data_IF_856478748966
#
_entry.id   IF_856478748966
#
_cell.length_a   1.000
_cell.length_b   1.000
_cell.length_c   1.000
_cell.angle_alpha   90.00
_cell.angle_beta   90.00
_cell.angle_gamma   90.00
#
_symmetry.space_group_name_H-M   'P 1'
#
loop_
_entity.id
_entity.type
_entity.pdbx_description
1 polymer ?
#
# COMPACT_ATOMS: atom_id res chain seq x y z
N UNK A 1 17.15 -7.26 11.86
CA UNK A 1 16.57 -6.05 11.81
C UNK A 1 15.04 -6.39 11.39
N UNK A 2 14.51 -5.81 12.20
CA UNK A 2 13.07 -5.52 12.08
C UNK A 2 12.46 -4.68 11.26
N UNK A 3 11.87 -4.92 9.83
CA UNK A 3 11.74 -3.94 8.94
C UNK A 3 11.11 -3.02 8.94
N UNK A 4 11.35 -1.85 9.50
CA UNK A 4 10.71 -0.51 9.68
C UNK A 4 9.81 -0.48 8.91
N UNK A 5 8.14 0.04 9.22
CA UNK A 5 7.83 0.92 7.99
C UNK A 5 8.42 2.42 7.39
N UNK A 6 8.75 2.72 6.12
CA UNK A 6 9.08 4.01 5.64
C UNK A 6 8.28 4.81 6.60
N UNK A 7 8.63 6.27 6.80
CA UNK A 7 8.12 7.51 7.39
C UNK A 7 7.08 8.21 5.99
N UNK A 8 5.75 8.54 6.84
CA UNK A 8 4.73 9.16 6.05
C UNK A 8 4.67 10.11 6.31
N UNK A 9 4.22 11.16 5.51
CA UNK A 9 3.47 12.34 5.93
C UNK A 9 1.55 12.43 5.65
N UNK A 10 0.96 11.28 6.81
CA UNK A 10 0.29 11.58 6.48
C UNK A 10 -1.23 12.82 7.61
N UNK A 11 0.35 13.16 8.16
CA UNK A 11 -0.50 14.29 9.13
C UNK A 11 -0.08 15.31 8.71
N UNK A 12 0.82 15.60 7.52
CA UNK A 12 0.27 17.29 6.48
C UNK A 12 -0.22 17.20 5.78
N UNK A 13 -0.54 16.10 5.11
CA UNK A 13 -1.81 16.16 3.90
C UNK A 13 -2.82 16.21 4.41
N UNK A 14 -3.27 15.61 5.42
CA UNK A 14 -4.81 15.62 6.33
C UNK A 14 -4.74 17.33 6.59
N UNK A 15 -4.11 17.59 7.70
CA UNK A 15 -3.58 19.10 7.44
C UNK A 15 -3.93 19.98 6.54
N UNK A 16 -3.02 19.91 5.31
CA UNK A 16 -3.70 20.48 4.46
C UNK A 16 -4.86 20.58 3.36
N UNK A 17 -5.51 19.33 3.83
CA UNK A 17 -7.01 19.12 3.26
C UNK A 17 -7.81 19.51 4.16
N UNK A 18 -7.44 20.07 5.48
CA UNK A 18 -8.15 20.95 6.61
C UNK A 18 -9.50 19.94 7.26
N UNK A 19 -9.04 18.28 7.05
CA UNK A 19 -9.55 17.64 7.85
C UNK A 19 -8.82 17.23 9.52
N UNK A 20 -9.61 17.23 10.08
CA UNK A 20 -8.84 16.35 11.63
C UNK A 20 -9.27 15.38 11.61
N UNK A 21 -9.50 15.04 13.20
CA UNK A 21 -9.33 12.84 13.18
C UNK A 21 -10.27 12.80 13.38
N UNK A 22 -11.74 13.66 13.93
CA UNK A 22 -12.88 13.25 13.82
C UNK A 22 -13.77 13.22 12.53
N UNK A 23 -13.09 14.40 11.90
CA UNK A 23 -13.78 14.40 10.44
C UNK A 23 -13.60 12.90 9.49
N UNK A 24 -12.63 12.52 9.74
CA UNK A 24 -11.91 11.53 9.02
C UNK A 24 -12.78 10.77 9.74
N UNK A 25 -12.91 10.29 11.23
CA UNK A 25 -13.10 8.83 11.81
C UNK A 25 -14.92 8.76 11.32
N UNK A 26 -15.60 9.84 11.33
CA UNK A 26 -16.58 10.46 10.84
C UNK A 26 -17.43 9.65 9.41
N UNK A 27 -16.20 9.80 8.62
CA UNK A 27 -16.22 9.67 7.07
C UNK A 27 -16.08 8.29 7.06
N UNK A 28 -15.37 7.74 7.74
CA UNK A 28 -14.24 6.30 7.44
C UNK A 28 -14.44 5.04 8.17
N UNK A 29 -15.45 5.30 9.27
CA UNK A 29 -15.25 4.78 10.77
C UNK A 29 -14.21 4.22 11.71
N UNK A 30 -12.98 4.58 10.84
CA UNK A 30 -11.58 4.65 11.21
C UNK A 30 -11.51 5.08 13.04
N UNK A 31 -10.67 3.83 13.93
CA UNK A 31 -11.06 4.72 15.45
C UNK A 31 -10.15 6.15 15.15
N UNK A 32 -10.29 6.99 16.29
CA UNK A 32 -9.89 8.38 16.18
C UNK A 32 -8.27 8.35 17.08
N UNK A 33 -8.27 7.39 17.53
CA UNK A 33 -6.90 6.76 18.35
C UNK A 33 -5.96 6.64 17.06
N UNK A 34 -6.74 5.77 15.83
CA UNK A 34 -5.74 5.16 14.87
C UNK A 34 -5.60 6.10 14.26
N UNK A 35 -6.38 6.94 13.65
CA UNK A 35 -5.98 8.09 12.68
C UNK A 35 -4.80 9.27 13.83
N UNK A 36 -4.83 9.44 15.27
CA UNK A 36 -4.04 10.43 15.38
C UNK A 36 -2.41 9.71 15.81
N UNK A 37 -2.08 8.14 15.62
CA UNK A 37 -1.08 7.21 16.39
C UNK A 37 -0.69 7.60 14.21
N UNK A 38 -1.30 7.00 12.85
CA UNK A 38 -0.98 7.59 11.85
C UNK A 38 -0.75 9.11 11.65
N UNK A 39 -1.48 10.36 11.72
CA UNK A 39 -1.35 11.05 11.33
C UNK A 39 0.41 11.93 12.82
N UNK A 40 0.49 11.62 13.63
CA UNK A 40 1.59 11.62 14.50
C UNK A 40 2.77 11.13 14.03
N UNK A 41 2.91 10.07 13.19
CA UNK A 41 3.79 9.01 12.73
C UNK A 41 4.37 8.44 14.05
N UNK A 42 3.51 8.29 15.13
CA UNK A 42 3.63 7.09 15.92
C UNK A 42 3.15 5.45 15.36
N UNK A 43 2.52 5.33 14.45
CA UNK A 43 2.27 4.38 13.54
C UNK A 43 2.82 4.84 12.22
N UNK A 44 3.86 4.18 11.94
CA UNK A 44 4.41 4.19 10.47
C UNK A 44 3.81 3.18 9.41
N UNK A 45 3.10 2.11 9.77
CA UNK A 45 2.81 1.17 9.19
C UNK A 45 0.94 1.22 9.04
N UNK A 46 0.57 2.01 7.53
CA UNK A 46 -0.49 2.50 7.52
C UNK A 46 -1.23 0.92 6.65
N UNK A 47 -2.11 0.56 7.20
CA UNK A 47 -3.24 -0.28 6.48
C UNK A 47 -3.34 0.24 4.43
N UNK A 48 -3.30 -0.45 3.70
CA UNK A 48 -3.90 0.30 2.39
C UNK A 48 -5.22 0.13 2.71
N UNK A 49 -6.00 -0.36 3.50
CA UNK A 49 -7.34 -0.05 3.38
C UNK A 49 -7.78 0.89 3.72
N UNK A 50 -6.98 1.45 5.47
CA UNK A 50 -7.09 2.55 5.91
C UNK A 50 -6.79 3.53 4.62
N UNK A 51 -6.03 4.11 4.04
CA UNK A 51 -4.71 4.70 3.71
C UNK A 51 -6.25 4.33 2.48
N UNK A 52 -6.87 3.56 1.86
CA UNK A 52 -7.99 3.80 0.50
C UNK A 52 -9.29 4.64 0.78
N UNK A 53 -9.43 4.13 2.36
CA UNK A 53 -10.92 5.08 3.25
C UNK A 53 -10.66 6.43 2.92
N UNK A 54 -9.43 6.75 3.69
CA UNK A 54 -8.79 8.26 3.93
C UNK A 54 -8.62 9.00 2.35
N UNK A 55 -8.43 8.48 1.38
CA UNK A 55 -8.81 8.97 -0.03
C UNK A 55 -10.01 9.45 -0.35
N UNK A 56 -10.87 8.37 -0.32
CA UNK A 56 -12.19 8.20 -0.35
C UNK A 56 -13.15 9.76 0.36
N UNK A 57 -12.53 10.16 1.80
CA UNK A 57 -13.24 10.88 2.71
C UNK A 57 -12.68 12.26 2.39
N UNK A 58 -11.04 12.25 1.53
CA UNK A 58 -10.38 13.53 1.04
C UNK A 58 -10.87 13.77 0.04
N UNK A 59 -11.78 12.95 -0.73
CA UNK A 59 -11.75 12.95 -1.98
C UNK A 59 -11.13 13.62 -3.23
N UNK A 60 -10.12 12.66 -2.73
CA UNK A 60 -8.50 12.78 -3.90
C UNK A 60 -8.80 11.33 -3.93
N UNK A 61 -8.32 11.00 -5.58
CA UNK A 61 -7.77 10.09 -5.92
C UNK A 61 -6.73 9.08 -5.69
N UNK A 62 -6.59 7.99 -5.01
CA UNK A 62 -5.80 7.28 -4.33
C UNK A 62 -4.17 7.59 -4.39
N UNK A 63 -3.96 7.69 -6.19
CA UNK A 63 -2.54 8.26 -6.68
C UNK A 63 -1.97 9.62 -6.48
N UNK A 64 -2.55 10.54 -5.85
CA UNK A 64 -2.46 11.86 -5.18
C UNK A 64 -2.03 11.61 -3.87
N UNK A 65 -2.85 10.89 -3.30
CA UNK A 65 -2.58 10.56 -1.99
C UNK A 65 -1.10 9.88 -1.75
N UNK A 66 -1.34 8.90 -2.34
CA UNK A 66 -0.15 8.00 -2.39
C UNK A 66 1.42 9.00 -2.47
N UNK A 67 1.39 9.72 -3.39
CA UNK A 67 2.27 10.68 -3.58
C UNK A 67 2.60 11.34 -2.83
N UNK A 68 1.48 12.36 -2.10
CA UNK A 68 1.55 13.39 -0.68
C UNK A 68 1.99 12.77 0.41
N UNK A 69 1.55 11.27 0.66
CA UNK A 69 1.81 10.72 1.94
C UNK A 69 3.35 9.97 1.71
N UNK A 70 3.76 9.64 0.72
CA UNK A 70 4.85 8.52 0.36
C UNK A 70 5.49 9.38 -0.68
N UNK A 71 5.98 10.68 -0.63
CA UNK A 71 6.77 11.17 -1.65
C UNK A 71 8.05 10.85 -2.05
N UNK A 72 8.72 10.15 -0.45
CA UNK A 72 10.02 9.97 -0.84
C UNK A 72 10.05 8.29 -1.36
N UNK A 73 8.87 7.28 -1.34
CA UNK A 73 8.92 5.98 -2.14
C UNK A 73 9.60 5.57 -3.05
N UNK A 74 10.51 4.83 -3.57
CA UNK A 74 11.24 4.81 -4.98
C UNK A 74 12.05 2.96 -5.07
N UNK A 75 11.81 2.99 -6.01
CA UNK A 75 11.88 1.20 -6.16
C UNK A 75 13.76 1.40 -6.33
N UNK A 76 14.16 0.19 -6.11
CA UNK A 76 15.69 0.16 -6.04
C UNK A 76 15.59 -0.35 -7.26
N UNK A 77 16.87 0.18 -7.60
CA UNK A 77 17.27 0.30 -9.18
C UNK A 77 18.11 -1.04 -9.20
N UNK A 78 17.55 -1.86 -10.24
CA UNK A 78 17.78 -3.47 -10.81
C UNK A 78 17.58 -3.46 -12.37
N UNK A 79 18.68 -4.03 -12.50
CA UNK A 79 19.26 -4.08 -13.95
C UNK A 79 18.40 -5.64 -14.30
N UNK A 80 17.74 -6.05 -13.51
CA UNK A 80 16.87 -7.45 -13.65
C UNK A 80 15.74 -7.13 -14.46
N UNK A 81 15.15 -7.82 -15.21
CA UNK A 81 13.72 -8.01 -15.84
C UNK A 81 12.91 -8.96 -14.84
N UNK A 82 11.86 -8.98 -15.04
CA UNK A 82 10.77 -10.35 -14.54
C UNK A 82 10.68 -11.25 -15.77
N UNK A 83 10.24 -12.28 -15.06
CA UNK A 83 10.41 -12.91 -16.19
C UNK A 83 9.40 -14.57 -15.64
N UNK A 84 8.66 -15.53 -16.92
CA UNK A 84 7.86 -16.02 -17.11
C UNK A 84 7.26 -17.43 -16.07
N UNK A 85 6.28 -17.27 -14.77
CA UNK A 85 6.01 -18.97 -15.04
C UNK A 85 4.81 -18.73 -13.49
N UNK A 86 3.54 -19.42 -14.05
CA UNK A 86 2.40 -19.36 -12.99
C UNK A 86 2.08 -20.37 -12.42
N UNK A 87 1.60 -21.12 -11.05
CA UNK A 87 1.12 -22.12 -10.48
C UNK A 87 -0.40 -22.10 -10.03
N UNK A 88 -0.94 -23.12 -9.92
CA UNK A 88 -2.67 -22.95 -9.77
C UNK A 88 -3.41 -22.75 -8.10
N UNK A 89 -2.18 -22.25 -7.47
CA UNK A 89 -3.16 -22.54 -5.86
C UNK A 89 -3.03 -20.89 -5.29
N UNK A 90 -2.88 -20.08 -6.00
CA UNK A 90 -2.99 -18.75 -5.50
C UNK A 90 -4.50 -18.11 -4.94
N UNK A 91 -4.89 -17.05 -3.49
CA UNK A 91 -5.85 -16.51 -2.97
C UNK A 91 -6.08 -15.67 -4.19
N UNK A 92 -7.00 -15.24 -4.58
CA UNK A 92 -7.48 -13.57 -5.03
C UNK A 92 -6.68 -12.28 -4.65
N UNK A 93 -6.53 -12.36 -3.72
CA UNK A 93 -5.35 -11.14 -3.30
C UNK A 93 -4.15 -11.51 -3.64
N UNK A 94 -3.67 -12.82 -4.08
CA UNK A 94 -2.69 -13.30 -4.67
C UNK A 94 -2.74 -13.22 -5.95
N UNK A 95 -3.61 -13.53 -6.58
CA UNK A 95 -3.77 -13.73 -8.16
C UNK A 95 -4.07 -11.57 -8.36
N UNK A 96 -4.33 -11.08 -7.32
CA UNK A 96 -4.37 -9.88 -7.92
C UNK A 96 -3.08 -9.23 -8.05
N UNK A 97 -2.25 -9.62 -7.29
CA UNK A 97 -0.73 -8.62 -6.44
C UNK A 97 -0.02 -9.68 -7.51
N UNK A 98 -0.39 -10.76 -8.13
CA UNK A 98 0.78 -11.45 -8.80
C UNK A 98 -0.07 -11.85 -10.37
N UNK A 99 -1.23 -11.37 -10.75
CA UNK A 99 -1.91 -11.71 -11.69
C UNK A 99 -1.00 -11.06 -12.98
N UNK A 100 -0.18 -9.98 -11.91
CA UNK A 100 0.86 -9.24 -12.94
C UNK A 100 1.91 -9.88 -13.31
N UNK A 101 2.28 -10.91 -14.10
CA UNK A 101 3.17 -12.10 -15.06
C UNK A 101 4.05 -12.00 -13.77
N UNK A 102 3.94 -13.65 -12.99
CA UNK A 102 5.41 -14.27 -12.75
C UNK A 102 5.51 -14.29 -11.38
N UNK A 103 5.89 -15.12 -10.70
CA UNK A 103 6.79 -15.70 -9.58
C UNK A 103 7.73 -15.48 -9.53
N UNK A 104 8.55 -14.39 -9.83
CA UNK A 104 10.39 -14.07 -9.64
C UNK A 104 9.85 -13.21 -8.23
N UNK A 105 9.60 -13.53 -7.10
CA UNK A 105 9.44 -12.91 -5.81
C UNK A 105 10.46 -12.13 -4.79
N UNK A 106 11.86 -12.99 -5.57
CA UNK A 106 13.29 -12.29 -5.73
C UNK A 106 13.68 -11.18 -6.17
N UNK A 107 12.80 -10.88 -7.86
CA UNK A 107 13.17 -9.83 -7.98
C UNK A 107 12.11 -8.48 -7.71
N UNK A 108 10.89 -8.94 -7.29
CA UNK A 108 10.10 -8.52 -6.57
C UNK A 108 10.34 -7.89 -5.15
N UNK A 109 11.32 -8.95 -4.35
CA UNK A 109 11.95 -8.49 -3.21
C UNK A 109 12.98 -7.43 -3.23
N UNK A 110 13.97 -7.64 -4.04
CA UNK A 110 15.02 -6.75 -4.87
C UNK A 110 14.40 -5.45 -5.10
N UNK A 111 13.58 -5.43 -6.10
CA UNK A 111 12.77 -3.98 -6.80
C UNK A 111 12.35 -3.16 -5.46
N UNK A 112 11.53 -3.63 -4.41
CA UNK A 112 10.70 -2.88 -3.54
C UNK A 112 11.18 -2.87 -2.18
N UNK A 113 12.44 -3.89 -2.09
CA UNK A 113 13.02 -4.08 -0.99
C UNK A 113 12.18 -4.75 0.63
N UNK A 114 11.10 -4.90 -0.23
CA UNK A 114 10.10 -6.23 0.52
C UNK A 114 10.91 -7.32 0.92
N UNK A 115 10.61 -8.25 1.97
CA UNK A 115 11.55 -8.96 2.10
C UNK A 115 10.71 -10.60 1.60
N UNK A 116 11.49 -11.39 0.64
CA UNK A 116 10.82 -12.25 0.00
C UNK A 116 9.49 -13.76 0.72
N UNK A 117 9.56 -13.37 2.08
CA UNK A 117 8.78 -14.41 2.64
C UNK A 117 7.89 -13.36 3.29
N UNK A 118 8.20 -12.06 3.47
CA UNK A 118 6.85 -11.04 3.43
C UNK A 118 5.83 -11.13 2.27
N UNK A 119 6.49 -11.06 0.91
CA UNK A 119 5.61 -11.14 -0.06
C UNK A 119 4.91 -12.57 -0.21
N UNK A 120 5.69 -13.75 -0.14
CA UNK A 120 5.00 -14.86 0.20
C UNK A 120 3.71 -15.12 1.02
N UNK A 121 3.54 -14.49 1.92
CA UNK A 121 3.08 -14.82 2.74
C UNK A 121 1.75 -13.64 2.83
N UNK A 122 2.11 -12.61 1.84
CA UNK A 122 0.97 -10.88 1.19
C UNK A 122 0.02 -12.38 0.33
N UNK A 123 1.05 -13.35 -0.31
CA UNK A 123 -0.24 -14.19 -1.19
C UNK A 123 -1.15 -15.10 -0.42
N UNK A 124 -1.39 -14.84 0.57
CA UNK A 124 -1.82 -15.91 1.50
C UNK A 124 -2.74 -15.07 2.57
N UNK A 125 -2.29 -14.34 2.92
CA UNK A 125 -3.46 -12.89 3.37
C UNK A 125 -4.31 -12.52 3.00
N UNK A 126 -5.42 -12.24 4.41
CA UNK A 126 -6.52 -11.58 3.71
C UNK A 126 -6.23 -9.83 3.10
N UNK A 127 -6.57 -9.37 2.58
CA UNK A 127 -6.38 -7.78 1.79
C UNK A 127 -6.46 -7.07 3.12
N UNK A 128 -7.01 -6.85 4.09
CA UNK A 128 -6.85 -5.69 5.15
C UNK A 128 -5.78 -5.62 5.76
N UNK A 129 -4.34 -6.83 5.33
CA UNK A 129 -3.51 -7.14 5.94
C UNK A 129 -2.45 -6.41 5.23
N UNK A 130 -2.43 -5.90 4.10
CA UNK A 130 -1.28 -5.25 3.66
C UNK A 130 -1.42 -3.68 3.67
N UNK A 131 0.27 -3.61 3.91
CA UNK A 131 0.67 -1.72 4.17
C UNK A 131 0.35 -1.35 3.04
N UNK A 132 -0.12 -0.06 2.93
CA UNK A 132 -0.14 1.11 2.04
C UNK A 132 0.97 1.41 1.47
N UNK A 133 2.40 1.54 1.83
CA UNK A 133 3.82 1.50 1.51
C UNK A 133 4.42 0.05 1.06
N UNK A 134 4.00 -1.18 0.40
CA UNK A 134 4.05 -2.27 0.41
C UNK A 134 3.32 -2.59 -0.87
N UNK A 135 1.72 -2.58 -0.87
CA UNK A 135 1.23 -2.18 -2.54
C UNK A 135 1.56 -1.09 -3.42
N UNK A 136 1.97 -0.02 -2.59
CA UNK A 136 2.19 0.87 -3.53
C UNK A 136 3.88 0.65 -4.07
N UNK A 137 4.54 0.05 -3.68
CA UNK A 137 5.91 -0.58 -4.08
C UNK A 137 5.72 -1.61 -4.90
N UNK A 138 4.78 -2.37 -4.32
CA UNK A 138 4.45 -3.76 -5.44
C UNK A 138 3.75 -3.19 -6.33
N UNK A 139 2.80 -2.22 -6.52
CA UNK A 139 2.31 -1.54 -7.94
C UNK A 139 3.25 -0.80 -8.69
N UNK A 140 4.34 -0.43 -8.21
CA UNK A 140 5.00 0.86 -8.83
C UNK A 140 6.32 -0.12 -9.74
N UNK A 141 6.38 -1.59 -8.76
CA UNK A 141 7.35 -2.69 -9.08
C UNK A 141 6.67 -3.52 -10.21
N UNK A 142 5.12 -3.14 -10.42
CA UNK A 142 4.28 -4.40 -11.43
C UNK A 142 4.11 -3.44 -12.76
N UNK A 143 5.09 -2.14 -13.21
CA UNK A 143 4.61 -1.01 -14.31
C UNK A 143 3.06 -1.01 -14.23
N UNK A 144 2.00 -0.67 -13.46
CA UNK A 144 0.75 -0.53 -13.36
C UNK A 144 0.57 1.42 -12.91
N UNK A 145 -0.63 1.44 -13.42
CA UNK A 145 -0.16 2.89 -12.95
C UNK A 145 -0.69 2.83 -11.55
N UNK A 146 -0.31 3.55 -10.74
CA UNK A 146 -0.74 4.27 -9.51
C UNK A 146 -2.13 4.08 -8.97
N UNK A 147 -1.99 3.56 -8.35
CA UNK A 147 -3.54 3.60 -7.07
C UNK A 147 -4.56 2.21 -8.04
N UNK A 148 -3.79 1.66 -9.10
CA UNK A 148 -4.90 0.51 -9.66
C UNK A 148 -5.38 -0.42 -8.82
N UNK A 149 -4.05 -1.15 -8.29
CA UNK A 149 -4.29 -2.38 -6.88
C UNK A 149 -5.16 -1.88 -6.15
N UNK A 150 -5.10 -0.28 -5.60
CA UNK A 150 -5.86 -0.06 -4.71
C UNK A 150 -7.73 -0.13 -4.25
N UNK A 151 -7.78 0.26 -6.16
CA UNK A 151 -8.59 -0.01 -6.45
C UNK A 151 -9.19 -0.99 -6.59
N UNK A 152 -8.29 -1.90 -7.48
CA UNK A 152 -9.20 -3.19 -7.59
C UNK A 152 -9.55 -3.80 -6.33
N UNK A 153 -9.01 -3.90 -5.38
CA UNK A 153 -8.76 -4.69 -4.06
C UNK A 153 -10.11 -3.93 -2.80
N UNK A 154 -10.19 -2.77 -3.17
CA UNK A 154 -10.92 -2.13 -2.13
C UNK A 154 -12.09 -0.94 -2.81
N UNK A 155 -12.37 -0.89 -4.15
CA UNK A 155 -13.46 -0.95 -4.77
C UNK A 155 -14.96 -0.68 -3.98
N UNK A 156 -15.41 -2.14 -3.55
CA UNK A 156 -16.38 -2.17 -2.99
C UNK A 156 -16.62 -1.55 -1.25
N UNK A 157 -15.56 -1.31 -0.89
CA UNK A 157 -15.81 -0.76 0.35
C UNK A 157 -16.04 0.92 0.52
#
# INVERSE_FOLDING_TARGET
>A
MKEEAPDNLLGPYLTKKGKDSVDINKETGIPIGSIRKMRTGETKAIPAIELYKISKATKDAIHVVLNEVYPSLRLNKTDKFISSNIKSHTTDLGKLIFSLEDYNLDNLAHRTGIKRGRLQRLTKLDSSKILSHELYLIEMASDKNVGELFELLFNNI
#
